data_IF_901119814494
#
_entry.id   IF_901119814494
#
_cell.length_a   1.000
_cell.length_b   1.000
_cell.length_c   1.000
_cell.angle_alpha   90.00
_cell.angle_beta   90.00
_cell.angle_gamma   90.00
#
_symmetry.space_group_name_H-M   'P 1'
#
loop_
_entity.id
_entity.type
_entity.pdbx_description
1 polymer ?
#
# COMPACT_ATOMS: atom_id res chain seq x y z
N UNK A 1 -8.87 42.35 -36.53
CA UNK A 1 -7.27 42.68 -36.31
C UNK A 1 -6.96 43.36 -35.10
N UNK A 2 -5.79 43.22 -34.41
CA UNK A 2 -5.58 43.70 -32.68
C UNK A 2 -5.66 42.40 -31.91
N UNK A 3 -4.55 41.66 -32.11
CA UNK A 3 -3.43 41.27 -31.67
C UNK A 3 -3.23 42.44 -30.54
N UNK A 4 -2.66 41.20 -29.32
CA UNK A 4 -1.66 41.30 -28.09
C UNK A 4 -1.70 42.43 -27.49
N UNK A 5 -1.73 42.04 -26.15
CA UNK A 5 -0.17 41.94 -24.86
C UNK A 5 -1.15 41.62 -23.38
N UNK A 6 -0.28 40.45 -22.94
CA UNK A 6 0.04 40.79 -21.06
C UNK A 6 -0.44 40.49 -20.20
N UNK A 7 -0.55 39.53 -19.99
CA UNK A 7 -0.18 38.53 -18.14
C UNK A 7 -0.87 39.27 -17.45
N UNK A 8 -1.51 38.32 -16.39
CA UNK A 8 -1.63 38.53 -15.13
C UNK A 8 -2.10 36.75 -14.37
N UNK A 9 -0.65 36.32 -14.11
CA UNK A 9 -0.96 34.60 -13.21
C UNK A 9 -1.59 35.16 -11.93
N UNK A 10 -2.74 35.31 -11.79
CA UNK A 10 -3.12 35.12 -9.89
C UNK A 10 -2.86 33.36 -9.78
N UNK A 11 -1.93 33.01 -9.08
CA UNK A 11 -1.61 31.90 -8.40
C UNK A 11 -3.19 31.89 -7.54
N UNK A 12 -3.65 30.92 -7.88
CA UNK A 12 -4.71 29.89 -6.93
C UNK A 12 -4.19 29.44 -5.75
N UNK A 13 -4.16 29.82 -4.46
CA UNK A 13 -3.33 29.34 -3.37
C UNK A 13 -3.07 27.79 -3.37
N UNK A 14 -2.28 27.23 -3.55
CA UNK A 14 -2.08 25.68 -2.74
C UNK A 14 -3.00 25.50 -1.27
N UNK A 15 -4.22 25.33 -1.29
CA UNK A 15 -4.15 24.40 0.22
C UNK A 15 -3.70 23.00 0.03
N UNK A 16 -2.97 22.89 0.07
CA UNK A 16 -2.02 21.78 0.39
C UNK A 16 -2.92 20.96 1.04
N UNK A 17 -2.93 19.51 0.73
CA UNK A 17 -3.45 18.51 1.66
C UNK A 17 -3.07 18.15 3.25
N UNK A 18 -4.47 18.31 3.70
CA UNK A 18 -4.53 17.94 5.17
C UNK A 18 -4.39 16.24 4.90
N UNK A 19 -4.29 15.51 4.56
CA UNK A 19 -3.86 14.23 4.53
C UNK A 19 -2.98 14.21 6.15
N UNK A 20 -3.16 14.74 7.20
CA UNK A 20 -2.74 14.17 8.58
C UNK A 20 -2.23 12.89 8.48
N UNK A 21 -1.20 12.18 9.28
CA UNK A 21 -0.38 11.16 9.16
C UNK A 21 -1.53 10.45 9.56
N UNK A 22 -2.21 9.65 9.28
CA UNK A 22 -2.72 8.49 9.28
C UNK A 22 -1.92 7.32 10.22
N UNK A 23 -2.07 7.45 11.71
CA UNK A 23 -1.38 6.62 12.56
C UNK A 23 -1.12 4.95 12.46
N UNK A 24 -1.61 4.62 11.02
CA UNK A 24 -1.86 3.34 10.84
C UNK A 24 -0.39 3.02 10.30
N UNK A 25 0.26 1.84 10.59
CA UNK A 25 1.73 1.45 10.09
C UNK A 25 1.38 1.52 8.38
N UNK A 26 2.02 2.71 8.04
CA UNK A 26 2.50 2.58 6.50
C UNK A 26 3.09 1.98 5.33
N UNK A 27 2.62 1.19 4.44
CA UNK A 27 3.17 0.28 3.28
C UNK A 27 4.58 0.01 2.98
N UNK A 28 5.06 1.60 2.94
CA UNK A 28 6.61 1.98 2.81
C UNK A 28 7.73 1.13 3.81
N UNK A 29 6.72 1.67 5.41
CA UNK A 29 7.43 0.45 6.09
C UNK A 29 7.64 -0.76 6.17
N UNK A 30 6.36 -1.49 5.70
CA UNK A 30 6.63 -2.38 5.66
C UNK A 30 7.61 -2.94 4.57
N UNK A 31 7.66 -1.90 3.08
CA UNK A 31 8.44 -2.86 2.07
C UNK A 31 9.97 -2.51 2.66
N UNK A 32 10.12 -1.38 3.16
CA UNK A 32 11.40 -0.86 3.47
C UNK A 32 11.96 -2.32 4.62
N UNK A 33 11.25 -3.21 5.28
CA UNK A 33 11.46 -3.62 6.59
C UNK A 33 10.93 -5.47 6.42
N UNK A 34 10.64 -5.77 4.99
CA UNK A 34 10.04 -6.93 5.13
C UNK A 34 10.87 -7.87 5.28
N UNK A 35 12.11 -8.16 5.04
CA UNK A 35 12.22 -9.56 6.03
C UNK A 35 11.65 -9.84 7.10
N UNK A 36 11.34 -9.16 8.02
CA UNK A 36 11.31 -8.70 9.31
C UNK A 36 9.41 -8.97 9.54
N UNK A 37 9.01 -8.29 8.13
CA UNK A 37 7.35 -8.40 8.47
C UNK A 37 7.08 -9.47 7.68
N UNK A 38 7.40 -9.94 6.96
CA UNK A 38 7.43 -11.34 6.46
C UNK A 38 7.39 -12.64 7.46
N UNK A 39 8.13 -12.71 8.63
CA UNK A 39 7.92 -13.73 9.03
C UNK A 39 6.44 -13.65 10.18
N UNK A 40 5.75 -12.66 10.11
CA UNK A 40 4.58 -12.03 10.49
C UNK A 40 3.31 -12.43 9.88
N UNK A 41 3.99 -12.17 8.60
CA UNK A 41 2.24 -12.36 7.78
C UNK A 41 2.54 -13.78 7.13
N UNK A 42 3.66 -14.81 7.35
CA UNK A 42 3.61 -15.86 7.26
C UNK A 42 2.71 -16.80 8.77
N UNK A 43 2.90 -15.89 9.89
CA UNK A 43 2.09 -16.43 10.77
C UNK A 43 0.34 -16.04 10.69
N UNK A 44 0.27 -15.32 10.09
CA UNK A 44 -1.25 -14.51 9.64
C UNK A 44 -1.62 -15.62 8.75
N UNK A 45 -0.57 -15.72 7.49
CA UNK A 45 -1.36 -16.72 6.27
C UNK A 45 -0.42 -17.69 6.48
N UNK A 46 -0.71 -18.85 7.16
CA UNK A 46 0.49 -19.98 7.08
C UNK A 46 -0.07 -20.99 5.69
N UNK A 47 -0.94 -20.90 4.83
CA UNK A 47 -0.52 -21.33 3.16
C UNK A 47 0.56 -20.29 2.72
N UNK A 48 0.58 -19.22 2.65
CA UNK A 48 1.53 -18.85 2.48
C UNK A 48 3.19 -19.12 2.52
N UNK A 49 3.67 -19.62 1.41
CA UNK A 49 5.20 -20.31 1.84
C UNK A 49 6.55 -19.43 2.07
N UNK A 50 7.74 -19.41 2.54
CA UNK A 50 9.00 -18.27 2.67
C UNK A 50 8.99 -18.06 0.54
N UNK A 51 8.86 -18.78 -0.02
CA UNK A 51 8.62 -18.48 -1.15
C UNK A 51 7.74 -17.45 -2.09
N UNK A 52 6.50 -17.46 -1.86
CA UNK A 52 5.83 -16.84 -2.13
C UNK A 52 5.28 -15.39 -1.16
N UNK A 53 6.06 -15.28 -0.20
CA UNK A 53 6.42 -13.96 0.71
C UNK A 53 7.61 -13.49 0.42
N UNK A 54 8.50 -14.20 -0.40
CA UNK A 54 9.68 -13.93 -1.41
C UNK A 54 9.49 -13.32 -2.15
N UNK A 55 8.51 -13.68 -3.02
CA UNK A 55 8.30 -13.16 -4.25
C UNK A 55 7.53 -11.82 -4.29
N UNK A 56 6.38 -12.09 -3.05
CA UNK A 56 6.08 -10.36 -2.53
C UNK A 56 7.00 -9.37 -2.90
N UNK A 57 8.02 -9.85 -2.20
CA UNK A 57 9.40 -8.80 -2.07
C UNK A 57 8.88 -7.60 -1.77
N UNK A 58 7.90 -7.74 -0.43
CA UNK A 58 7.31 -6.12 0.13
C UNK A 58 6.44 -5.26 -0.79
N UNK A 59 6.18 -5.83 -2.00
CA UNK A 59 4.79 -5.19 -2.91
C UNK A 59 3.58 -5.66 -2.51
N UNK A 60 2.49 -4.82 -1.67
CA UNK A 60 1.01 -5.04 -1.59
C UNK A 60 0.24 -5.95 -2.82
N UNK A 61 0.51 -5.49 -3.74
CA UNK A 61 -0.32 -6.04 -4.90
C UNK A 61 0.07 -7.50 -4.83
N UNK A 62 1.55 -7.43 -5.26
CA UNK A 62 2.15 -9.25 -4.83
C UNK A 62 1.43 -10.37 -3.96
N UNK A 63 1.85 -9.75 -2.46
CA UNK A 63 1.13 -10.37 -1.37
C UNK A 63 -0.21 -10.48 -1.58
N UNK A 64 -1.21 -9.96 -1.94
CA UNK A 64 -2.85 -9.77 -2.04
C UNK A 64 -3.02 -10.94 -3.32
N UNK A 65 -2.10 -10.94 -4.25
CA UNK A 65 -2.27 -11.90 -5.60
C UNK A 65 -1.88 -13.00 -4.83
N UNK A 66 -0.77 -13.35 -3.83
CA UNK A 66 -0.40 -14.51 -3.25
C UNK A 66 -1.45 -15.05 -2.56
N UNK A 67 -2.07 -14.11 -1.81
CA UNK A 67 -3.36 -14.29 -0.90
C UNK A 67 -4.53 -15.16 -1.64
N UNK A 68 -5.14 -14.41 -2.58
CA UNK A 68 -6.18 -14.40 -3.65
C UNK A 68 -5.89 -16.21 -4.35
N UNK A 69 -4.34 -16.54 -4.99
CA UNK A 69 -4.15 -17.95 -5.34
C UNK A 69 -3.96 -19.40 -4.52
N UNK A 70 -3.55 -19.00 -2.81
CA UNK A 70 -3.23 -19.37 -1.91
C UNK A 70 -4.55 -20.13 -0.81
N UNK A 71 -5.53 -18.77 -0.85
CA UNK A 71 -6.93 -18.87 -0.23
C UNK A 71 -8.29 -19.20 -0.34
N UNK A 72 -8.21 -19.30 -2.05
CA UNK A 72 -9.02 -19.27 -3.06
C UNK A 72 -10.34 -17.46 -3.45
N UNK A 73 -9.86 -16.29 -2.27
CA UNK A 73 -11.02 -15.39 -2.02
C UNK A 73 -10.29 -14.16 -3.27
N UNK A 74 -11.67 -13.23 -3.69
CA UNK A 74 -11.52 -12.25 -4.41
C UNK A 74 -10.65 -11.51 -4.13
N UNK A 75 -9.95 -10.44 -4.91
CA UNK A 75 -8.80 -9.11 -4.50
C UNK A 75 -9.38 -8.23 -3.50
N UNK A 76 -10.66 -8.32 -3.15
CA UNK A 76 -11.64 -6.70 -2.18
C UNK A 76 -11.20 -8.19 -0.79
N UNK A 77 -11.41 -9.11 -1.20
CA UNK A 77 -11.41 -10.02 0.52
C UNK A 77 -9.59 -9.67 1.09
N UNK A 78 -8.80 -10.52 0.04
CA UNK A 78 -7.32 -10.44 0.01
C UNK A 78 -6.97 -8.92 0.36
N UNK A 79 -7.69 -7.66 -0.17
CA UNK A 79 -7.24 -6.43 0.31
C UNK A 79 -7.70 -6.12 2.02
N UNK A 80 -8.86 -6.74 2.22
CA UNK A 80 -9.37 -6.47 3.44
C UNK A 80 -8.31 -7.16 4.38
N UNK A 81 -7.96 -8.42 4.27
CA UNK A 81 -6.95 -8.68 5.15
C UNK A 81 -5.80 -8.10 4.88
N UNK A 82 -5.22 -8.12 4.08
CA UNK A 82 -4.37 -6.99 4.36
C UNK A 82 -4.19 -6.05 5.07
N UNK A 83 -5.42 -5.39 4.69
CA UNK A 83 -5.41 -4.15 5.63
C UNK A 83 -5.54 -4.03 7.30
N UNK A 84 -6.56 -5.29 7.26
CA UNK A 84 -6.55 -6.01 8.79
C UNK A 84 -5.68 -6.28 9.07
N UNK A 85 -4.23 -6.81 8.54
CA UNK A 85 -2.93 -7.18 9.01
C UNK A 85 -2.55 -6.01 9.42
N UNK A 86 -1.86 -5.20 8.18
CA UNK A 86 -1.77 -3.86 9.37
C UNK A 86 -2.02 -3.05 10.19
N UNK A 87 -3.48 -3.27 10.22
CA UNK A 87 -3.74 -2.63 11.72
C UNK A 87 -3.38 -3.17 12.84
N UNK A 88 -3.02 -4.58 12.51
CA UNK A 88 -2.53 -5.25 13.78
C UNK A 88 -1.05 -5.45 14.20
N UNK A 89 -0.03 -4.72 13.16
CA UNK A 89 0.53 -4.25 13.50
C UNK A 89 1.15 -2.64 14.16
N UNK A 90 0.31 -2.32 14.20
CA UNK A 90 0.76 -1.17 15.30
C UNK A 90 0.53 -1.57 16.93
#
# INVERSE_FOLDING_TARGET
>A
MRKTLLLLAVAAPLLALSTGPSLALNWDQISGNWKQFSGKAQQQWGKLTNDDLTVAAGRRQELVGRIQERYGVTKEEADRQVDSWLNSLD
#
